data_IF_032742900413
#
_entry.id   IF_032742900413
#
_cell.length_a   1.000
_cell.length_b   1.000
_cell.length_c   1.000
_cell.angle_alpha   90.00
_cell.angle_beta   90.00
_cell.angle_gamma   90.00
#
_symmetry.space_group_name_H-M   'P 1'
#
loop_
_entity.id
_entity.type
_entity.pdbx_description
1 polymer ?
#
# COMPACT_ATOMS: atom_id res chain seq x y z
N UNK A 1 -21.47 -29.99 -4.03
CA UNK A 1 -20.19 -30.38 -4.23
C UNK A 1 -19.38 -28.76 -4.71
N UNK A 2 -18.41 -28.24 -4.05
CA UNK A 2 -18.12 -26.83 -4.79
C UNK A 2 -16.45 -27.36 -5.61
N UNK A 3 -16.89 -26.43 -6.81
CA UNK A 3 -16.02 -26.71 -7.48
C UNK A 3 -14.74 -26.25 -7.16
N UNK A 4 -13.83 -27.03 -8.15
CA UNK A 4 -11.91 -26.34 -7.43
C UNK A 4 -11.63 -24.92 -8.27
N UNK A 5 -12.23 -24.54 -8.88
CA UNK A 5 -12.63 -23.37 -9.45
C UNK A 5 -13.01 -22.25 -8.54
N UNK A 6 -14.38 -22.49 -7.60
CA UNK A 6 -14.69 -21.74 -6.37
C UNK A 6 -13.68 -21.44 -5.61
N UNK A 7 -12.84 -22.84 -4.87
CA UNK A 7 -12.25 -22.59 -3.91
C UNK A 7 -10.83 -22.19 -4.36
N UNK A 8 -10.33 -21.96 -5.52
CA UNK A 8 -9.32 -21.10 -6.12
C UNK A 8 -9.94 -19.56 -5.68
N UNK A 9 -10.60 -19.45 -6.62
CA UNK A 9 -11.29 -17.78 -6.33
C UNK A 9 -10.96 -17.09 -4.98
N UNK A 10 -12.11 -18.28 -4.02
CA UNK A 10 -12.25 -17.83 -2.47
C UNK A 10 -10.51 -17.79 -1.79
N UNK A 11 -9.90 -18.85 -1.71
CA UNK A 11 -8.60 -18.45 -1.71
C UNK A 11 -7.96 -17.42 -2.33
N UNK A 12 -7.53 -17.06 -3.55
CA UNK A 12 -7.14 -15.98 -4.32
C UNK A 12 -7.65 -14.67 -2.91
N UNK A 13 -8.93 -14.49 -2.95
CA UNK A 13 -9.36 -13.81 -2.65
C UNK A 13 -9.28 -13.43 -0.70
N UNK A 14 -9.22 -14.33 -1.06
CA UNK A 14 -8.74 -14.81 1.10
C UNK A 14 -7.33 -14.06 0.90
N UNK A 15 -6.61 -14.57 0.13
CA UNK A 15 -4.96 -13.91 0.27
C UNK A 15 -4.81 -12.56 0.23
N UNK A 16 -5.70 -12.44 -1.17
CA UNK A 16 -5.60 -10.89 -1.54
C UNK A 16 -5.82 -10.00 -0.29
N UNK A 17 -7.07 -10.32 0.77
CA UNK A 17 -7.25 -9.33 1.84
C UNK A 17 -6.04 -9.68 2.64
N UNK A 18 -5.51 -10.51 3.21
CA UNK A 18 -4.31 -10.79 3.85
C UNK A 18 -3.36 -9.61 2.96
N UNK A 19 -2.63 -9.79 2.41
CA UNK A 19 -1.87 -9.15 1.84
C UNK A 19 -2.07 -7.74 1.97
N UNK A 20 -3.47 -7.14 1.44
CA UNK A 20 -3.65 -6.19 1.68
C UNK A 20 -3.45 -5.34 3.56
N UNK A 21 -4.27 -5.85 3.97
CA UNK A 21 -3.87 -5.85 5.52
C UNK A 21 -1.95 -5.52 5.88
N UNK A 22 -1.89 -6.95 5.30
CA UNK A 22 -0.12 -6.72 5.82
C UNK A 22 0.74 -5.27 5.02
N UNK A 23 0.21 -4.90 3.91
CA UNK A 23 0.87 -3.79 3.31
C UNK A 23 0.19 -2.66 4.34
N UNK A 24 -0.61 -2.45 4.49
CA UNK A 24 -1.01 -1.39 5.23
C UNK A 24 -0.66 -1.53 6.47
N UNK A 25 -0.68 -2.53 7.56
CA UNK A 25 0.62 -2.51 8.73
C UNK A 25 1.69 -2.01 8.30
N UNK A 26 2.35 -2.88 7.34
CA UNK A 26 3.87 -2.33 7.27
C UNK A 26 3.75 -0.79 6.95
N UNK A 27 3.11 -0.04 6.25
CA UNK A 27 2.91 1.33 5.97
C UNK A 27 2.56 2.16 6.91
N UNK A 28 2.30 1.68 8.34
CA UNK A 28 1.91 2.22 9.50
C UNK A 28 3.53 2.20 10.15
N UNK A 29 3.73 0.63 10.23
CA UNK A 29 5.29 0.51 11.02
C UNK A 29 6.24 1.41 10.53
N UNK A 30 5.78 2.37 9.34
CA UNK A 30 6.98 3.48 8.38
C UNK A 30 6.89 3.97 9.30
N UNK A 31 5.68 4.41 9.03
CA UNK A 31 5.18 6.30 9.38
C UNK A 31 5.26 6.49 11.07
N UNK A 32 5.61 5.63 11.93
CA UNK A 32 5.69 6.15 13.68
C UNK A 32 7.40 6.26 13.43
N UNK A 33 8.35 5.53 13.01
CA UNK A 33 9.68 6.17 13.24
C UNK A 33 9.59 7.23 12.45
N UNK A 34 9.38 7.51 11.42
CA UNK A 34 9.20 8.92 10.11
C UNK A 34 8.93 10.13 11.30
N UNK A 35 7.47 10.34 12.02
CA UNK A 35 6.61 10.94 13.20
C UNK A 35 8.17 11.28 14.11
N UNK A 36 8.61 10.33 14.53
CA UNK A 36 9.77 10.12 15.71
C UNK A 36 10.97 10.86 15.15
N UNK A 37 11.25 11.11 13.81
CA UNK A 37 12.44 11.53 13.50
C UNK A 37 11.68 12.94 13.09
N UNK A 38 10.53 13.28 12.72
CA UNK A 38 10.39 14.53 12.72
C UNK A 38 10.06 15.45 13.62
N UNK A 39 10.21 14.38 14.61
CA UNK A 39 9.86 15.56 15.85
C UNK A 39 11.35 15.80 16.78
N UNK A 40 12.07 14.82 16.57
CA UNK A 40 13.77 15.04 16.77
C UNK A 40 14.35 16.66 16.05
N UNK A 41 14.36 16.19 14.68
CA UNK A 41 15.11 17.57 13.25
C UNK A 41 13.86 18.85 13.55
N UNK A 42 12.47 18.56 14.71
CA UNK A 42 12.13 19.92 14.47
C UNK A 42 12.78 20.90 15.77
N UNK A 43 13.43 19.94 16.87
CA UNK A 43 13.85 20.58 18.12
C UNK A 43 15.37 21.57 17.76
N UNK A 44 15.21 22.74 18.20
CA UNK A 44 16.34 24.15 18.14
C UNK A 44 17.84 23.21 17.72
N UNK A 45 18.34 22.21 18.79
CA UNK A 45 19.56 21.68 18.95
C UNK A 45 19.55 20.17 18.97
N UNK A 46 18.98 19.53 17.94
CA UNK A 46 19.00 18.33 17.88
C UNK A 46 19.96 17.04 18.21
N UNK A 47 19.97 16.21 18.75
CA UNK A 47 21.00 15.35 19.22
C UNK A 47 21.66 14.68 17.78
N UNK A 48 22.66 14.86 17.50
CA UNK A 48 23.00 13.99 15.78
C UNK A 48 23.23 12.77 16.30
N UNK A 49 23.55 12.26 17.36
CA UNK A 49 23.82 10.94 17.31
C UNK A 49 22.49 10.49 17.47
N UNK A 50 20.94 10.57 18.43
CA UNK A 50 20.19 10.44 18.27
C UNK A 50 19.40 10.09 17.09
N UNK A 51 19.34 11.24 16.46
CA UNK A 51 19.41 11.14 15.15
C UNK A 51 19.50 10.20 14.19
N UNK A 52 21.24 9.81 13.95
CA UNK A 52 21.88 8.68 13.17
C UNK A 52 21.13 7.55 13.97
N UNK A 53 21.06 7.13 15.20
CA UNK A 53 20.40 5.94 15.50
C UNK A 53 18.85 6.13 14.92
N UNK A 54 18.41 6.73 15.38
CA UNK A 54 16.66 6.55 14.87
C UNK A 54 16.73 6.27 12.91
N UNK A 55 17.64 7.10 12.43
CA UNK A 55 17.60 6.71 10.54
C UNK A 55 17.83 5.95 10.30
N UNK A 56 19.08 5.03 11.30
CA UNK A 56 19.58 3.60 11.06
C UNK A 56 18.34 2.58 11.04
N UNK A 57 17.60 2.70 12.45
CA UNK A 57 16.70 1.91 13.53
C UNK A 57 15.45 2.25 11.45
N UNK A 58 14.73 3.17 10.69
CA UNK A 58 14.28 3.71 10.08
C UNK A 58 14.98 3.00 8.99
N UNK A 59 15.79 2.80 8.14
CA UNK A 59 16.56 2.04 7.47
C UNK A 59 16.06 0.84 7.47
N UNK A 60 16.11 0.23 8.69
CA UNK A 60 15.50 -1.27 8.92
C UNK A 60 14.48 -1.66 8.44
N UNK A 61 13.74 -0.81 8.54
CA UNK A 61 12.18 -1.07 8.71
C UNK A 61 12.13 -0.66 7.38
N UNK A 62 12.36 0.11 6.80
CA UNK A 62 12.31 0.32 5.25
C UNK A 62 12.92 -0.47 4.73
N UNK A 63 13.95 -1.55 4.81
CA UNK A 63 14.56 -2.65 4.35
C UNK A 63 13.33 -3.68 4.91
N UNK A 64 12.64 -4.14 5.82
CA UNK A 64 11.60 -4.90 5.80
C UNK A 64 10.03 -4.88 5.25
N UNK A 65 9.77 -3.38 5.18
CA UNK A 65 8.96 -3.07 3.86
C UNK A 65 9.12 -3.13 2.47
N UNK A 66 10.53 -3.45 2.10
CA UNK A 66 10.54 -2.86 0.90
C UNK A 66 10.64 -4.61 0.46
N UNK A 67 10.88 -5.85 1.43
CA UNK A 67 10.52 -7.53 1.27
C UNK A 67 9.93 -7.82 1.26
N UNK A 68 8.66 -7.20 2.08
CA UNK A 68 7.28 -7.64 2.20
C UNK A 68 6.63 -6.98 0.67
N UNK A 69 6.83 -5.64 0.57
CA UNK A 69 6.66 -5.66 -1.13
C UNK A 69 6.93 -6.26 -2.52
N UNK A 70 8.41 -6.58 -2.18
CA UNK A 70 8.44 -7.84 -3.56
C UNK A 70 7.82 -9.34 -3.09
N UNK A 71 7.69 -9.84 -1.80
CA UNK A 71 6.78 -10.81 -1.75
C UNK A 71 5.26 -10.86 -1.94
N UNK A 72 5.15 -9.69 -2.41
CA UNK A 72 3.42 -9.81 -2.62
C UNK A 72 3.42 -10.37 -3.59
N UNK A 73 1.63 -10.80 -3.99
CA UNK A 73 0.98 -12.18 -5.13
C UNK A 73 1.83 -11.69 -6.44
N UNK A 74 1.66 -12.20 -7.35
CA UNK A 74 1.85 -11.59 -9.07
C UNK A 74 0.74 -10.27 -9.31
N UNK A 75 -0.82 -10.71 -8.94
CA UNK A 75 -1.80 -9.69 -8.80
C UNK A 75 -1.29 -7.94 -9.12
N UNK A 76 -0.77 -7.70 -7.50
CA UNK A 76 0.55 -6.64 -7.35
C UNK A 76 1.40 -5.91 -8.63
N UNK A 77 1.75 -6.67 -9.33
CA UNK A 77 2.91 -6.42 -9.70
C UNK A 77 2.08 -5.69 -11.26
N UNK A 78 0.95 -5.90 -11.53
CA UNK A 78 0.43 -5.38 -12.99
C UNK A 78 0.42 -4.01 -12.66
N UNK A 79 -0.16 -3.53 -11.49
CA UNK A 79 -0.22 -2.53 -11.34
C UNK A 79 0.97 -1.15 -11.45
N UNK A 80 0.74 0.19 -12.53
CA UNK A 80 1.55 1.16 -12.56
C UNK A 80 2.15 1.28 -11.02
N UNK A 81 1.41 1.98 -9.81
CA UNK A 81 1.54 2.03 -9.06
C UNK A 81 2.59 0.79 -8.11
N UNK A 82 2.99 -0.11 -8.40
CA UNK A 82 3.61 -0.96 -7.65
C UNK A 82 4.78 -0.80 -8.34
N UNK A 83 5.48 -0.32 -9.45
CA UNK A 83 6.70 0.27 -9.97
C UNK A 83 7.42 1.45 -9.27
N UNK A 84 5.93 2.49 -9.14
CA UNK A 84 6.38 3.97 -8.43
C UNK A 84 6.78 3.88 -7.30
N UNK A 85 6.05 2.93 -6.40
CA UNK A 85 5.93 2.75 -4.91
C UNK A 85 7.67 2.47 -4.72
N UNK A 86 7.80 1.00 -5.55
CA UNK A 86 9.01 0.27 -5.37
C UNK A 86 10.24 1.65 -5.67
N UNK A 87 10.29 1.61 -6.60
CA UNK A 87 11.25 3.21 -6.90
C UNK A 87 11.32 4.63 -5.80
N UNK A 88 10.06 4.74 -5.36
CA UNK A 88 10.22 6.07 -4.20
C UNK A 88 10.53 4.97 -3.28
N UNK A 89 10.49 4.13 -2.75
CA UNK A 89 11.35 3.64 -1.56
C UNK A 89 12.67 3.11 -1.94
N UNK A 90 13.04 2.61 -2.78
CA UNK A 90 14.42 2.56 -3.09
C UNK A 90 15.03 4.09 -3.23
N UNK A 91 14.71 5.19 -3.49
CA UNK A 91 15.38 6.58 -3.44
C UNK A 91 15.22 6.59 -1.79
N UNK A 92 13.80 7.23 -0.74
CA UNK A 92 13.96 7.07 -0.01
C UNK A 92 14.89 6.35 0.97
N UNK A 93 15.32 5.11 1.01
CA UNK A 93 16.32 4.22 1.31
C UNK A 93 17.67 4.55 1.25
N UNK A 94 17.99 4.93 -0.29
CA UNK A 94 19.63 5.47 -0.52
C UNK A 94 19.49 6.96 -0.01
N UNK A 95 18.10 8.12 0.54
CA UNK A 95 18.42 9.26 0.79
C UNK A 95 18.62 8.67 2.57
N UNK A 96 18.00 7.99 3.38
CA UNK A 96 17.97 7.52 4.80
C UNK A 96 19.55 6.98 5.43
N UNK A 97 20.00 6.39 4.20
CA UNK A 97 21.43 6.10 4.06
C UNK A 97 22.53 6.80 4.30
N UNK A 98 22.52 7.70 3.34
CA UNK A 98 22.90 8.99 3.30
C UNK A 98 23.21 9.65 4.39
N UNK A 99 21.90 9.97 4.97
CA UNK A 99 21.38 11.04 6.35
C UNK A 99 21.94 10.28 7.18
N UNK A 100 22.20 8.64 7.24
CA UNK A 100 22.46 8.42 8.54
C UNK A 100 24.23 8.12 8.82
N UNK A 101 24.69 8.32 7.61
CA UNK A 101 26.57 8.65 7.13
C UNK A 101 26.38 9.79 8.00
N UNK A 102 25.89 11.19 7.41
CA UNK A 102 26.24 12.11 7.64
C UNK A 102 26.45 12.43 9.04
N UNK A 103 25.21 11.73 9.98
CA UNK A 103 24.60 12.23 11.11
C UNK A 103 26.11 11.47 12.00
N UNK A 104 26.23 10.33 11.84
CA UNK A 104 26.88 9.57 12.17
C UNK A 104 28.55 10.10 12.27
N UNK A 105 29.26 10.50 10.78
CA UNK A 105 30.55 11.14 10.64
C UNK A 105 30.92 12.31 10.92
N UNK A 106 30.01 13.54 10.91
CA UNK A 106 30.13 14.77 10.82
C UNK A 106 29.71 14.99 12.46
N UNK A 107 28.76 14.91 13.14
CA UNK A 107 28.15 15.08 14.02
C UNK A 107 27.23 16.74 13.44
N UNK A 108 27.14 16.99 12.22
CA UNK A 108 27.05 18.31 12.42
C UNK A 108 26.44 18.59 10.69
N UNK A 109 25.72 17.66 10.40
CA UNK A 109 24.68 17.34 8.85
C UNK A 109 24.12 16.71 8.99
N UNK A 110 22.53 16.90 9.45
CA UNK A 110 21.43 16.72 9.74
C UNK A 110 20.43 16.51 8.58
N UNK A 111 19.79 16.26 8.28
CA UNK A 111 18.35 16.26 7.02
C UNK A 111 17.83 17.47 7.34
N UNK A 112 17.98 18.61 6.29
CA UNK A 112 17.29 19.48 6.46
C UNK A 112 15.84 19.08 6.58
N UNK A 113 14.96 19.47 7.47
CA UNK A 113 13.11 18.82 8.07
C UNK A 113 12.51 18.54 6.88
N UNK A 114 12.75 19.44 5.58
CA UNK A 114 11.50 20.06 4.84
C UNK A 114 11.97 18.65 3.73
N UNK A 115 13.19 18.30 3.50
CA UNK A 115 13.64 17.24 2.07
C UNK A 115 12.92 16.28 3.14
N UNK A 116 13.51 16.02 4.85
CA UNK A 116 13.03 14.65 5.33
C UNK A 116 11.33 14.36 4.74
N UNK A 117 11.05 15.25 5.43
CA UNK A 117 9.34 15.15 5.09
C UNK A 117 8.87 15.09 4.11
N UNK A 118 9.52 16.02 2.67
CA UNK A 118 8.98 15.54 1.67
C UNK A 118 9.23 13.81 0.62
N UNK A 119 10.47 13.69 1.07
CA UNK A 119 11.01 12.13 1.01
C UNK A 119 10.00 10.79 1.53
N UNK A 120 9.74 11.23 2.91
CA UNK A 120 8.61 10.23 3.85
C UNK A 120 7.52 10.45 3.02
N UNK A 121 6.93 11.81 2.94
CA UNK A 121 5.34 11.90 2.27
C UNK A 121 4.98 10.90 0.80
N UNK A 122 5.97 11.48 0.10
CA UNK A 122 6.53 10.52 -1.18
C UNK A 122 6.56 8.92 -1.19
N UNK A 123 7.09 8.84 -0.38
CA UNK A 123 6.84 6.95 -0.10
C UNK A 123 5.68 6.49 0.67
N UNK A 124 5.59 7.09 1.69
CA UNK A 124 3.72 6.71 2.48
C UNK A 124 2.77 6.58 1.50
N UNK A 125 2.54 8.00 0.32
CA UNK A 125 1.52 8.61 -0.51
C UNK A 125 1.74 7.43 -2.03
N UNK A 126 2.59 7.24 -2.29
CA UNK A 126 2.79 5.86 -2.98
C UNK A 126 2.47 4.70 -2.70
N UNK A 127 2.98 4.03 -1.77
CA UNK A 127 2.55 2.79 -1.14
C UNK A 127 0.92 3.23 -1.02
N UNK A 128 0.43 4.35 0.11
CA UNK A 128 -0.89 4.06 0.14
C UNK A 128 -1.95 3.92 -1.52
N UNK A 129 -1.50 4.84 -1.79
CA UNK A 129 -2.02 4.72 -3.91
C UNK A 129 -2.40 3.53 -4.28
N UNK A 130 -0.52 2.68 -4.42
CA UNK A 130 -1.04 1.16 -4.55
C UNK A 130 -1.67 0.28 -3.70
N UNK A 131 -2.18 0.63 -2.71
CA UNK A 131 -3.21 -0.24 -1.70
C UNK A 131 -4.43 0.00 -2.09
N UNK A 132 -4.69 1.54 -2.02
CA UNK A 132 -6.07 1.83 -2.56
C UNK A 132 -6.73 1.18 -4.11
N UNK A 133 -5.70 1.26 -5.46
CA UNK A 133 -5.95 0.95 -6.29
C UNK A 133 -5.89 -0.36 -6.72
N UNK A 134 -4.90 -1.47 -5.62
CA UNK A 134 -5.34 -3.00 -5.48
C UNK A 134 -6.72 -3.19 -4.83
N UNK A 135 -7.08 -2.74 -4.00
CA UNK A 135 -8.00 -2.57 -3.32
C UNK A 135 -9.27 -2.14 -4.19
N UNK A 136 -9.38 -1.37 -4.92
CA UNK A 136 -10.78 -1.09 -5.83
C UNK A 136 -10.50 -1.76 -6.61
N UNK A 137 -9.61 -2.51 -7.31
CA UNK A 137 -9.56 -3.53 -8.43
C UNK A 137 -10.02 -5.48 -7.74
N UNK A 138 -9.63 -5.06 -6.62
CA UNK A 138 -10.30 -6.25 -6.08
C UNK A 138 -11.99 -6.51 -5.49
N UNK A 139 -12.46 -5.28 -5.61
CA UNK A 139 -14.29 -4.56 -5.28
C UNK A 139 -14.69 -5.26 -6.28
N UNK A 140 -13.70 -4.44 -7.52
CA UNK A 140 -14.30 -4.55 -9.12
C UNK A 140 -14.79 -6.09 -9.31
N UNK A 141 -14.04 -6.80 -9.38
CA UNK A 141 -13.51 -8.08 -9.00
C UNK A 141 -14.77 -8.78 -9.01
N UNK A 142 -15.23 -8.58 -7.75
CA UNK A 142 -16.06 -9.76 -6.78
C UNK A 142 -17.29 -8.93 -7.13
N UNK A 143 -17.88 -7.78 -7.80
CA UNK A 143 -18.91 -6.99 -8.14
C UNK A 143 -19.16 -7.81 -9.74
N UNK A 144 -17.96 -8.04 -10.33
CA UNK A 144 -18.18 -8.32 -11.90
C UNK A 144 -18.83 -9.99 -10.96
N UNK A 145 -18.15 -10.75 -10.37
CA UNK A 145 -18.56 -12.11 -10.02
C UNK A 145 -19.62 -12.22 -9.34
N UNK A 146 -20.05 -11.58 -8.97
CA UNK A 146 -21.95 -11.38 -8.19
C UNK A 146 -22.71 -11.10 -9.24
N UNK A 147 -22.31 -10.38 -10.10
CA UNK A 147 -23.36 -9.65 -11.51
C UNK A 147 -23.16 -10.84 -12.33
N UNK A 148 -22.22 -11.83 -12.21
CA UNK A 148 -22.22 -13.36 -13.52
C UNK A 148 -22.93 -14.44 -12.68
N UNK A 149 -23.44 -13.84 -11.27
CA UNK A 149 -24.09 -15.11 -10.79
C UNK A 149 -25.64 -15.37 -11.11
N UNK A 150 -25.30 -16.80 -11.57
CA UNK A 150 -27.08 -17.13 -12.23
C UNK A 150 -28.50 -16.86 -11.65
N UNK A 151 -27.95 -16.29 -10.29
CA UNK A 151 -29.19 -15.77 -9.74
C UNK A 151 -29.97 -14.43 -10.16
N UNK A 152 -28.59 -13.54 -10.22
CA UNK A 152 -28.80 -11.84 -10.48
C UNK A 152 -29.21 -12.09 -11.67
N UNK A 153 -28.44 -13.01 -12.76
CA UNK A 153 -29.43 -13.22 -14.30
C UNK A 153 -30.83 -13.61 -14.12
N UNK A 154 -31.02 -14.45 -13.30
CA UNK A 154 -32.74 -14.37 -13.07
C UNK A 154 -33.57 -13.51 -12.72
N UNK A 155 -32.85 -12.52 -11.77
CA UNK A 155 -33.66 -11.50 -11.34
C UNK A 155 -33.50 -10.38 -12.72
N UNK A 156 -32.34 -10.25 -12.86
CA UNK A 156 -32.45 -9.19 -14.48
C UNK A 156 -33.69 -9.76 -15.76
N UNK A 157 -33.63 -10.86 -15.87
CA UNK A 157 -34.52 -11.56 -16.69
C UNK A 157 -35.91 -11.14 -16.44
N UNK A 158 -36.16 -11.44 -14.93
CA UNK A 158 -37.64 -11.31 -14.43
C UNK A 158 -38.08 -10.05 -14.34
N UNK A 159 -37.11 -8.66 -13.91
CA UNK A 159 -37.48 -7.61 -13.72
C UNK A 159 -37.46 -7.16 -15.50
N UNK A 160 -36.98 -7.05 -16.43
CA UNK A 160 -37.04 -7.25 -17.85
C UNK A 160 -38.58 -7.46 -18.49
N UNK A 161 -38.67 -8.80 -18.18
CA UNK A 161 -40.34 -9.55 -18.34
C UNK A 161 -41.14 -8.78 -17.80
N UNK A 162 -41.27 -8.56 -16.15
CA UNK A 162 -42.16 -7.18 -15.75
C UNK A 162 -42.03 -5.77 -16.50
N UNK A 163 -41.25 -5.12 -16.79
CA UNK A 163 -41.25 -3.91 -17.21
C UNK A 163 -42.05 -4.40 -18.67
N UNK A 164 -41.82 -5.24 -19.64
CA UNK A 164 -42.51 -5.62 -21.13
C UNK A 164 -43.66 -5.75 -20.83
N UNK A 165 -44.16 -6.23 -19.92
CA UNK A 165 -45.65 -6.34 -18.88
C UNK A 165 -46.25 -5.60 -18.81
N UNK A 166 -45.66 -4.25 -18.09
CA UNK A 166 -46.16 -2.80 -17.66
C UNK A 166 -46.52 -2.13 -19.20
N UNK A 167 -45.68 -2.23 -20.05
CA UNK A 167 -45.71 -1.58 -21.61
C UNK A 167 -46.86 -2.39 -22.58
N UNK A 168 -47.61 -3.08 -22.05
CA UNK A 168 -48.77 -3.98 -22.94
C UNK A 168 -49.68 -3.86 -21.84
N UNK A 169 -50.40 -3.11 -21.66
CA UNK A 169 -51.79 -3.30 -21.11
C UNK A 169 -52.62 -1.84 -21.43
N UNK A 170 -53.64 -2.47 -22.13
CA UNK A 170 -54.48 -1.25 -22.88
C UNK A 170 -55.64 -0.34 -22.19
#
# INVERSE_FOLDING_TARGET
MQTFDQYSQFLRAAVADEESLQLGESLQGMAAPIETLVGLLRQPDPDANAVAQHLLGLMEVARQHGALVQALGGDWHRFYEFNAHAKTLAHFRTRVALWAREAAESHQRLPVLSEFELAAWRVLGAGALLLDVYEQSAQRAQDAAASRSPFVWRLRRAWRRFLTVLHWGP
#
